data_IF_717649212256
#
_entry.id   IF_717649212256
#
_cell.length_a   1.000
_cell.length_b   1.000
_cell.length_c   1.000
_cell.angle_alpha   90.00
_cell.angle_beta   90.00
_cell.angle_gamma   90.00
#
_symmetry.space_group_name_H-M   'P 1'
#
loop_
_entity.id
_entity.type
_entity.pdbx_description
1 polymer ?
#
# COMPACT_ATOMS: atom_id res chain seq x y z
N UNK A 1 10.13 -28.05 -22.64
CA UNK A 1 11.33 -27.16 -22.67
C UNK A 1 10.45 -25.81 -22.91
N UNK A 2 10.01 -24.73 -21.96
CA UNK A 2 9.74 -23.56 -22.12
C UNK A 2 11.13 -22.89 -22.06
N UNK A 3 11.21 -21.73 -23.04
CA UNK A 3 12.37 -21.32 -23.30
C UNK A 3 12.69 -19.95 -22.01
N UNK A 4 13.87 -20.20 -22.14
CA UNK A 4 14.41 -19.01 -20.88
C UNK A 4 14.00 -17.91 -21.48
N UNK A 5 13.82 -16.55 -20.45
CA UNK A 5 13.83 -15.67 -20.09
C UNK A 5 12.97 -14.55 -21.14
N UNK A 6 11.35 -14.92 -20.98
CA UNK A 6 10.60 -13.29 -21.37
C UNK A 6 10.54 -12.73 -20.21
N UNK A 7 11.16 -11.47 -20.57
CA UNK A 7 11.25 -10.33 -19.61
C UNK A 7 9.61 -9.64 -19.80
N UNK A 8 8.87 -9.69 -17.99
CA UNK A 8 7.84 -9.90 -18.24
C UNK A 8 7.66 -8.27 -17.62
N UNK A 9 7.14 -6.96 -17.92
CA UNK A 9 6.85 -5.68 -17.63
C UNK A 9 6.12 -6.15 -16.45
N UNK A 10 6.15 -5.31 -15.46
CA UNK A 10 5.22 -5.02 -14.25
C UNK A 10 5.14 -3.39 -14.11
N UNK A 11 3.94 -2.78 -13.40
CA UNK A 11 4.05 -1.21 -13.59
C UNK A 11 4.51 -1.45 -11.37
N UNK A 12 5.28 -0.94 -11.28
CA UNK A 12 5.80 -0.54 -9.90
C UNK A 12 6.25 0.86 -9.65
N UNK A 13 6.21 1.25 -8.77
CA UNK A 13 7.05 2.60 -8.16
C UNK A 13 7.87 2.19 -6.80
N UNK A 14 9.22 1.77 -6.66
CA UNK A 14 9.66 1.67 -5.44
C UNK A 14 10.75 3.13 -4.61
N UNK A 15 10.30 3.23 -3.36
CA UNK A 15 10.60 4.16 -2.97
C UNK A 15 12.18 4.05 -1.91
N UNK A 16 13.35 4.46 -1.92
CA UNK A 16 14.03 4.03 -0.90
C UNK A 16 14.08 4.98 0.17
N UNK A 17 14.70 4.84 1.29
CA UNK A 17 15.11 5.89 2.06
C UNK A 17 16.88 5.14 2.67
N UNK A 18 17.17 5.79 3.81
CA UNK A 18 18.12 5.16 4.54
C UNK A 18 18.35 3.76 4.60
N UNK A 19 17.02 2.89 6.01
CA UNK A 19 16.73 2.41 6.01
C UNK A 19 15.71 1.21 6.13
N UNK A 20 15.34 2.06 4.83
CA UNK A 20 13.54 1.31 4.53
C UNK A 20 13.38 1.79 3.36
N UNK A 21 12.05 0.76 2.56
CA UNK A 21 11.54 1.51 1.77
C UNK A 21 9.92 0.85 1.36
N UNK A 22 9.68 1.66 0.55
CA UNK A 22 8.28 1.26 0.15
C UNK A 22 7.78 0.56 -1.31
N UNK A 23 7.46 -0.25 -1.77
CA UNK A 23 6.69 -0.52 -3.37
C UNK A 23 5.36 -0.42 -2.92
N UNK A 24 4.73 0.25 -4.22
CA UNK A 24 3.55 0.40 -4.38
C UNK A 24 3.33 -0.36 -6.13
N UNK A 25 2.54 -1.28 -6.17
CA UNK A 25 2.43 -2.33 -7.34
C UNK A 25 0.82 -2.90 -7.26
N UNK A 26 0.85 -3.28 -8.52
CA UNK A 26 -0.78 -3.88 -8.72
C UNK A 26 -0.95 -5.22 -7.59
N UNK A 27 -2.58 -5.39 -7.62
CA UNK A 27 -2.82 -6.58 -6.78
C UNK A 27 -3.85 -6.83 -7.48
N UNK A 28 -4.34 -7.90 -6.87
CA UNK A 28 -5.46 -8.61 -7.32
C UNK A 28 -6.55 -8.79 -5.93
N UNK A 29 -7.63 -8.88 -5.69
CA UNK A 29 -8.81 -10.05 -4.69
C UNK A 29 -9.44 -10.63 -5.71
N UNK A 30 -9.02 -11.87 -5.30
CA UNK A 30 -9.74 -13.11 -5.42
C UNK A 30 -10.78 -13.53 -4.85
N UNK A 31 -12.54 -13.57 -5.31
CA UNK A 31 -13.47 -13.73 -4.85
C UNK A 31 -13.46 -15.52 -5.25
N UNK A 32 -13.86 -16.69 -4.02
CA UNK A 32 -13.74 -18.21 -4.77
C UNK A 32 -15.45 -18.29 -4.07
N UNK A 33 -15.84 -19.11 -4.79
CA UNK A 33 -17.30 -20.01 -4.34
C UNK A 33 -16.78 -21.60 -5.05
N UNK A 34 -16.93 -22.25 -4.02
CA UNK A 34 -16.64 -24.06 -3.93
C UNK A 34 -15.49 -24.24 -5.00
N UNK A 35 -14.28 -23.75 -4.36
CA UNK A 35 -12.93 -23.60 -4.54
C UNK A 35 -12.80 -22.81 -5.98
N UNK A 36 -13.54 -22.28 -6.59
CA UNK A 36 -13.36 -22.16 -7.83
C UNK A 36 -13.63 -20.40 -7.95
N UNK A 37 -12.55 -19.72 -8.75
CA UNK A 37 -12.41 -18.18 -8.87
C UNK A 37 -13.37 -17.54 -9.43
N UNK A 38 -14.54 -17.12 -8.97
CA UNK A 38 -15.76 -16.26 -9.82
C UNK A 38 -15.99 -14.96 -10.10
N UNK A 39 -15.11 -14.21 -9.25
CA UNK A 39 -14.35 -13.13 -9.04
C UNK A 39 -12.72 -12.58 -8.85
N UNK A 40 -12.70 -11.38 -9.76
CA UNK A 40 -11.52 -11.06 -9.33
C UNK A 40 -11.54 -9.54 -9.29
N UNK A 41 -11.23 -8.71 -8.41
CA UNK A 41 -11.27 -6.96 -8.12
C UNK A 41 -9.81 -6.98 -8.53
N UNK A 42 -9.53 -5.49 -9.09
CA UNK A 42 -8.06 -4.67 -9.06
C UNK A 42 -7.79 -4.09 -7.26
N UNK A 43 -6.97 -4.52 -7.19
CA UNK A 43 -6.30 -3.46 -5.70
C UNK A 43 -4.74 -3.06 -6.28
N UNK A 44 -4.29 -2.47 -4.93
CA UNK A 44 -3.23 -1.40 -5.08
C UNK A 44 -2.70 -2.13 -3.65
N UNK A 45 -1.25 -2.42 -4.07
CA UNK A 45 -0.78 -2.77 -2.84
C UNK A 45 0.38 -1.97 -2.50
N UNK A 46 0.84 -1.48 -0.95
CA UNK A 46 1.67 -1.11 -0.72
C UNK A 46 2.81 -1.72 0.26
N UNK A 47 3.76 -2.49 -0.08
CA UNK A 47 4.91 -2.90 0.69
C UNK A 47 5.95 -2.26 1.52
N UNK A 48 5.85 -1.87 2.31
CA UNK A 48 7.00 -1.06 3.62
C UNK A 48 7.88 -2.44 3.77
N UNK A 49 8.93 -2.61 3.73
CA UNK A 49 10.21 -2.94 4.11
C UNK A 49 11.30 -2.13 4.74
N UNK A 50 12.16 -3.39 5.81
CA UNK A 50 13.40 -2.56 6.39
C UNK A 50 14.55 -2.83 5.49
N UNK A 51 15.69 -2.15 4.75
CA UNK A 51 16.70 -2.46 4.15
C UNK A 51 17.96 -2.66 5.41
N UNK A 52 17.75 -2.88 7.01
CA UNK A 52 18.41 -3.99 7.55
C UNK A 52 18.27 -4.88 7.56
N UNK A 53 19.25 -5.92 7.82
CA UNK A 53 19.15 -7.21 8.19
C UNK A 53 18.15 -7.39 9.45
N UNK A 54 17.51 -8.25 9.08
CA UNK A 54 16.64 -9.25 10.90
C UNK A 54 17.78 -9.39 11.87
N UNK A 55 17.65 -9.25 12.81
CA UNK A 55 18.31 -8.59 14.04
C UNK A 55 17.49 -9.61 15.30
N UNK A 56 16.57 -10.07 15.59
CA UNK A 56 15.39 -10.87 15.96
C UNK A 56 14.83 -12.10 15.35
N UNK A 57 14.44 -12.94 15.49
CA UNK A 57 13.66 -14.22 15.30
C UNK A 57 12.31 -13.47 14.90
N UNK A 58 11.73 -12.47 15.54
CA UNK A 58 10.28 -12.01 15.85
C UNK A 58 10.33 -10.84 14.77
N UNK A 59 11.35 -10.06 14.38
CA UNK A 59 11.23 -9.10 13.74
C UNK A 59 10.28 -8.58 12.82
N UNK A 60 9.47 -8.03 12.57
CA UNK A 60 8.80 -7.70 11.29
C UNK A 60 9.51 -6.38 10.64
N UNK A 61 10.32 -7.76 9.30
CA UNK A 61 10.95 -6.74 8.34
C UNK A 61 10.25 -6.10 7.03
N UNK A 62 8.72 -6.46 6.78
CA UNK A 62 7.87 -6.14 5.86
C UNK A 62 6.68 -6.25 6.59
N UNK A 63 6.01 -5.02 6.14
CA UNK A 63 4.37 -4.87 5.95
C UNK A 63 3.33 -4.50 5.02
N UNK A 64 2.78 -5.24 4.51
CA UNK A 64 1.92 -4.93 3.34
C UNK A 64 0.46 -4.46 3.94
N UNK A 65 -0.34 -3.36 3.03
CA UNK A 65 -1.17 -2.63 3.03
C UNK A 65 -2.02 -2.76 1.51
N UNK A 66 -3.63 -3.31 1.80
CA UNK A 66 -3.66 -3.68 0.26
C UNK A 66 -5.15 -3.03 0.67
N UNK A 67 -5.42 -1.36 -0.67
CA UNK A 67 -5.63 -0.43 -0.42
C UNK A 67 -7.05 -0.97 -1.44
N UNK A 68 -8.34 -0.60 -1.43
CA UNK A 68 -8.98 -0.69 -2.61
C UNK A 68 -8.86 0.48 -3.94
N UNK A 69 -9.23 0.91 -5.06
CA UNK A 69 -8.99 1.88 -5.89
C UNK A 69 -8.81 3.02 -5.17
N UNK A 70 -10.75 3.20 -4.24
CA UNK A 70 -11.24 5.06 -3.54
C UNK A 70 -9.80 4.99 -2.51
N UNK A 71 -9.33 4.14 -1.72
CA UNK A 71 -8.30 4.28 -0.80
C UNK A 71 -7.06 4.40 -1.51
N UNK A 72 -6.72 4.14 -2.40
CA UNK A 72 -5.71 4.64 -2.98
C UNK A 72 -5.62 6.24 -3.73
N UNK A 73 -6.87 6.23 -4.11
CA UNK A 73 -7.01 7.30 -4.72
C UNK A 73 -7.10 8.75 -3.44
N UNK A 74 -7.54 8.40 -2.46
CA UNK A 74 -7.76 8.95 -0.81
C UNK A 74 -6.02 9.27 -0.55
N UNK A 75 -5.67 8.12 -0.53
CA UNK A 75 -3.74 8.26 0.16
C UNK A 75 -3.50 9.13 -0.70
N UNK A 76 -3.50 9.26 -2.20
CA UNK A 76 -3.25 10.34 -3.42
C UNK A 76 -3.66 11.75 -3.08
N UNK A 77 -4.61 12.20 -2.36
CA UNK A 77 -5.09 13.08 -2.00
C UNK A 77 -4.68 13.99 -1.01
N UNK A 78 -4.51 12.76 0.11
CA UNK A 78 -4.04 13.37 1.55
C UNK A 78 -2.21 13.28 1.35
N UNK A 79 -1.55 13.05 0.91
CA UNK A 79 -0.27 13.41 0.09
C UNK A 79 0.02 14.28 -0.35
N UNK A 80 -0.49 14.89 -0.98
CA UNK A 80 -1.17 16.26 -1.55
C UNK A 80 -1.64 17.31 -0.53
N UNK A 81 -2.21 16.97 0.47
CA UNK A 81 -2.58 18.00 1.25
C UNK A 81 -1.34 18.46 2.50
N UNK A 82 -0.68 17.16 2.89
CA UNK A 82 0.34 16.88 3.64
C UNK A 82 1.31 17.82 3.14
N UNK A 83 1.62 17.85 2.16
CA UNK A 83 2.52 18.73 1.32
C UNK A 83 2.58 19.87 0.99
N UNK A 84 1.32 20.64 0.56
CA UNK A 84 0.47 21.62 1.08
C UNK A 84 0.67 22.41 1.83
N UNK A 85 0.74 21.27 3.16
CA UNK A 85 0.57 22.53 4.86
C UNK A 85 2.07 22.94 4.92
N UNK A 86 1.93 23.77 5.59
CA UNK A 86 2.70 25.11 6.13
C UNK A 86 2.80 24.32 7.50
N UNK A 87 2.75 24.07 8.13
CA UNK A 87 3.04 23.25 10.01
C UNK A 87 2.90 21.80 9.32
N UNK A 88 3.78 21.24 10.60
CA UNK A 88 3.61 19.70 11.06
C UNK A 88 2.54 19.21 10.90
N UNK A 89 2.48 17.91 10.49
CA UNK A 89 0.98 17.39 10.14
C UNK A 89 1.20 16.15 9.81
N UNK A 90 0.41 15.47 10.23
CA UNK A 90 -0.12 13.63 10.12
C UNK A 90 -1.37 13.10 9.75
N UNK A 91 -1.22 12.70 8.38
CA UNK A 91 -3.05 12.06 8.28
C UNK A 91 -2.76 10.43 8.17
N UNK A 92 -3.83 10.14 8.31
CA UNK A 92 -4.44 8.62 8.33
C UNK A 92 -5.26 8.21 7.49
N UNK A 93 -5.39 7.19 6.33
CA UNK A 93 -6.00 6.48 6.32
C UNK A 93 -7.08 5.76 7.11
N UNK A 94 -8.40 5.15 7.05
CA UNK A 94 -8.69 4.05 7.70
C UNK A 94 -8.24 3.02 8.02
N UNK A 95 -8.10 2.24 9.25
CA UNK A 95 -7.00 1.25 9.34
C UNK A 95 -7.88 0.22 8.88
N UNK A 96 -7.38 -0.55 8.63
CA UNK A 96 -7.57 -1.96 8.01
C UNK A 96 -7.58 -3.28 9.56
N UNK A 97 -9.04 -3.64 9.79
CA UNK A 97 -9.28 -4.45 10.85
C UNK A 97 -9.21 -6.42 10.43
N UNK A 98 -8.21 -6.44 11.23
CA UNK A 98 -8.22 -8.11 10.80
C UNK A 98 -8.52 -9.08 11.71
N UNK A 99 -9.63 -9.92 12.10
CA UNK A 99 -9.68 -10.70 13.42
C UNK A 99 -8.46 -12.04 13.26
N UNK A 100 -7.64 -12.26 14.07
CA UNK A 100 -6.76 -13.14 14.43
C UNK A 100 -7.37 -14.28 15.12
N UNK A 101 -7.90 -15.60 14.32
CA UNK A 101 -8.20 -16.63 14.47
C UNK A 101 -9.28 -16.25 15.47
N UNK A 102 -10.23 -17.46 16.30
CA UNK A 102 -11.63 -17.94 17.09
C UNK A 102 -10.65 -17.27 18.66
N UNK A 103 -9.51 -16.86 19.08
CA UNK A 103 -9.14 -16.04 20.50
C UNK A 103 -9.35 -14.52 20.22
N UNK A 104 -10.18 -14.05 19.08
CA UNK A 104 -10.74 -12.79 19.79
C UNK A 104 -9.73 -11.36 19.86
N UNK A 105 -8.58 -11.90 19.21
CA UNK A 105 -7.42 -10.79 19.19
C UNK A 105 -7.62 -9.75 17.40
N UNK A 106 -7.82 -8.77 17.62
CA UNK A 106 -8.00 -7.50 16.42
C UNK A 106 -6.37 -7.11 16.29
N UNK A 107 -6.01 -7.43 14.60
CA UNK A 107 -4.99 -6.71 14.34
C UNK A 107 -5.06 -5.74 13.56
N UNK A 108 -4.91 -4.61 13.93
CA UNK A 108 -5.17 -3.26 13.09
C UNK A 108 -4.00 -2.59 12.49
N UNK A 109 -3.99 -2.86 11.03
CA UNK A 109 -2.86 -2.15 10.20
C UNK A 109 -3.40 -0.91 9.93
N UNK A 110 -2.24 0.40 9.99
CA UNK A 110 -2.90 2.18 9.70
C UNK A 110 -1.37 2.47 9.13
N UNK A 111 -1.97 3.50 7.82
CA UNK A 111 -1.55 3.72 7.07
C UNK A 111 -1.68 5.27 7.10
N UNK A 112 0.07 6.16 6.57
CA UNK A 112 0.22 7.59 7.14
C UNK A 112 1.00 8.10 6.63
N UNK A 113 0.77 9.54 6.10
CA UNK A 113 1.78 10.05 5.98
C UNK A 113 2.00 11.74 6.18
N UNK A 114 2.77 12.04 6.65
CA UNK A 114 3.40 12.87 7.44
C UNK A 114 4.30 13.82 6.77
N UNK A 115 3.91 15.53 7.06
CA UNK A 115 4.97 16.06 7.33
C UNK A 115 5.35 16.43 8.93
N UNK A 116 7.27 16.16 8.66
CA UNK A 116 7.53 16.45 10.15
C UNK A 116 8.92 17.37 9.87
N UNK A 117 8.88 17.71 10.96
CA UNK A 117 10.15 19.21 11.21
C UNK A 117 10.87 18.71 12.54
N UNK A 118 12.28 18.29 12.73
CA UNK A 118 13.13 17.49 13.74
C UNK A 118 14.44 18.86 13.56
N UNK A 119 14.80 19.39 14.54
CA UNK A 119 16.08 20.18 14.18
C UNK A 119 16.30 20.93 13.63
N UNK A 120 15.61 21.61 13.39
CA UNK A 120 14.98 22.72 11.81
C UNK A 120 15.52 21.82 10.54
N UNK A 121 15.41 20.88 10.73
CA UNK A 121 14.92 20.01 9.35
C UNK A 121 13.60 19.37 9.04
N UNK A 122 12.68 19.58 8.03
CA UNK A 122 11.98 19.44 7.66
C UNK A 122 11.63 18.04 6.66
N UNK A 123 10.92 17.62 6.81
CA UNK A 123 10.81 16.51 5.68
C UNK A 123 9.42 15.79 5.56
N UNK A 124 9.03 14.43 4.68
CA UNK A 124 7.41 13.89 4.73
C UNK A 124 8.00 12.16 4.69
N UNK A 125 7.19 11.70 5.24
CA UNK A 125 7.15 10.57 5.23
C UNK A 125 6.31 9.11 4.73
N UNK A 126 6.27 8.30 4.67
CA UNK A 126 4.54 7.25 4.44
C UNK A 126 5.36 6.31 5.17
N UNK A 127 4.23 6.14 6.04
CA UNK A 127 4.56 5.61 7.68
C UNK A 127 3.76 4.35 7.55
N UNK A 128 3.74 2.96 7.99
CA UNK A 128 2.83 1.81 8.43
C UNK A 128 3.23 1.43 9.44
N UNK A 129 1.78 1.14 10.07
CA UNK A 129 1.77 0.79 11.39
C UNK A 129 0.88 -0.84 11.69
N UNK A 130 1.80 -2.48 12.29
CA UNK A 130 0.56 -3.11 12.85
C UNK A 130 0.96 -3.53 14.46
N UNK A 131 -0.24 -3.83 15.01
CA UNK A 131 0.24 -3.73 16.50
C UNK A 131 1.35 -2.74 17.09
N UNK A 132 2.52 -3.21 17.59
CA UNK A 132 3.70 -2.94 18.64
C UNK A 132 4.88 -2.34 16.93
N UNK A 133 4.59 -2.73 15.72
CA UNK A 133 5.61 -2.69 14.43
C UNK A 133 5.18 -1.83 14.26
N UNK A 134 6.45 -1.49 13.43
CA UNK A 134 6.02 0.15 12.55
C UNK A 134 7.29 0.35 11.70
N UNK A 135 6.97 1.08 10.39
CA UNK A 135 7.96 1.45 9.16
C UNK A 135 7.62 2.39 8.55
N UNK A 136 8.33 3.20 9.17
CA UNK A 136 8.59 4.90 8.26
C UNK A 136 9.29 5.06 7.15
N UNK A 137 8.79 5.53 6.02
CA UNK A 137 9.98 5.55 4.83
C UNK A 137 10.04 6.80 4.80
N UNK A 138 10.92 7.83 4.93
CA UNK A 138 11.51 9.29 4.62
C UNK A 138 11.66 9.40 3.41
N UNK A 139 11.44 10.59 3.08
CA UNK A 139 10.98 11.07 1.68
C UNK A 139 11.25 12.51 1.31
N UNK A 140 12.03 13.08 0.39
CA UNK A 140 12.14 14.29 -0.02
C UNK A 140 10.60 14.43 -0.82
N UNK A 141 10.56 15.85 -0.71
CA UNK A 141 8.86 16.82 -1.57
C UNK A 141 8.62 15.98 -2.95
N UNK A 142 9.68 15.73 -3.73
CA UNK A 142 9.16 15.00 -5.06
C UNK A 142 9.50 14.11 -5.27
N UNK A 143 10.01 12.98 -4.56
CA UNK A 143 9.40 11.82 -4.10
C UNK A 143 8.11 11.23 -3.44
N UNK A 144 7.59 12.29 -2.81
CA UNK A 144 6.31 12.12 -2.06
C UNK A 144 4.91 12.56 -3.32
N UNK A 145 5.24 13.73 -3.91
CA UNK A 145 4.50 14.10 -4.95
C UNK A 145 4.25 13.43 -6.20
N UNK A 146 5.48 12.49 -6.13
CA UNK A 146 5.37 12.07 -7.63
C UNK A 146 4.77 10.24 -7.05
N UNK A 147 4.93 9.97 -5.65
CA UNK A 147 4.31 8.93 -4.92
C UNK A 147 2.29 8.89 -4.84
N UNK A 148 2.14 10.61 -4.68
CA UNK A 148 0.96 10.55 -5.18
C UNK A 148 0.34 10.60 -6.40
N UNK A 149 0.67 11.40 -7.61
CA UNK A 149 0.52 11.36 -9.23
C UNK A 149 0.47 9.67 -9.20
N UNK A 150 1.38 8.66 -8.92
CA UNK A 150 1.43 7.47 -9.27
C UNK A 150 -0.40 6.71 -8.85
N UNK A 151 0.08 6.70 -7.50
CA UNK A 151 -1.23 6.75 -6.46
C UNK A 151 -2.45 6.91 -7.11
N UNK A 152 -2.57 7.94 -7.79
CA UNK A 152 -3.64 8.57 -8.45
C UNK A 152 -4.25 8.20 -9.67
N UNK A 153 -2.85 7.62 -10.84
CA UNK A 153 -2.95 6.87 -11.78
C UNK A 153 -3.13 5.32 -11.95
N UNK A 154 -2.69 5.09 -11.05
CA UNK A 154 -2.55 3.63 -10.28
C UNK A 154 -4.24 3.11 -9.94
N UNK A 155 -4.72 4.15 -9.23
CA UNK A 155 -6.26 3.93 -8.92
C UNK A 155 -7.11 3.51 -9.54
N UNK A 156 -7.29 4.69 -10.71
CA UNK A 156 -8.26 4.37 -11.74
C UNK A 156 -7.64 3.67 -12.49
N UNK A 157 -6.69 2.94 -12.44
CA UNK A 157 -6.24 2.01 -13.71
C UNK A 157 -6.71 0.30 -13.09
N UNK A 158 -6.88 0.34 -11.64
CA UNK A 158 -7.41 -0.62 -10.69
C UNK A 158 -8.80 -0.89 -10.90
N UNK A 159 -9.58 0.34 -10.99
CA UNK A 159 -10.76 0.31 -11.20
C UNK A 159 -11.67 -0.74 -11.62
N UNK A 160 -11.00 -2.14 -11.53
CA UNK A 160 -11.96 -3.22 -12.63
C UNK A 160 -12.41 -4.23 -11.76
N UNK A 161 -13.26 -5.07 -12.32
CA UNK A 161 -13.84 -6.14 -11.84
C UNK A 161 -14.25 -7.18 -12.64
N UNK A 162 -13.47 -8.28 -13.04
CA UNK A 162 -13.48 -9.19 -13.80
C UNK A 162 -14.44 -10.29 -13.18
N UNK A 163 -15.56 -10.92 -13.93
CA UNK A 163 -16.56 -12.44 -13.40
C UNK A 163 -16.42 -12.99 -14.35
N UNK A 164 -17.16 -14.08 -13.96
CA UNK A 164 -17.07 -15.12 -14.78
C UNK A 164 -18.68 -14.69 -15.23
N UNK A 165 -18.84 -14.86 -17.11
CA UNK A 165 -19.73 -14.57 -17.51
C UNK A 165 -20.94 -15.73 -17.13
N UNK A 166 -21.97 -15.58 -16.23
CA UNK A 166 -22.84 -16.51 -16.50
C UNK A 166 -24.18 -15.87 -17.73
N UNK A 167 -23.59 -16.64 -18.28
CA UNK A 167 -24.58 -16.56 -19.70
C UNK A 167 -26.32 -17.06 -19.52
N UNK A 168 -26.82 -16.49 -18.78
CA UNK A 168 -28.72 -16.64 -18.28
C UNK A 168 -29.06 -16.05 -17.01
N UNK A 169 -29.03 -14.46 -16.68
CA UNK A 169 -29.74 -14.00 -16.54
C UNK A 169 -30.07 -12.73 -16.87
N UNK A 170 -31.11 -12.45 -17.04
CA UNK A 170 -31.66 -11.36 -16.91
C UNK A 170 -32.21 -10.22 -16.56
N UNK A 171 -31.58 -8.59 -16.82
CA UNK A 171 -31.53 -7.53 -16.26
C UNK A 171 -32.46 -7.29 -15.10
#
# INVERSE_FOLDING_TARGET
MKNADELTRYRCYEIFSQSSGVEIRDAVKSHEENGRVVERAGRIQLRFFKLTPKTKPDEVTQIRFICEPDEAFALALMIGQVAGSSVPCKEKLNPHKFAVGELGGETVTTLAVEKWERGGKSGYALTIGRGKDFISVAVPLTKFLFAAEFLRSFATEQCWVERVSRRGSPA
#
